data_IF_806001190967
#
_entry.id   IF_806001190967
#
_cell.length_a   1.000
_cell.length_b   1.000
_cell.length_c   1.000
_cell.angle_alpha   90.00
_cell.angle_beta   90.00
_cell.angle_gamma   90.00
#
_symmetry.space_group_name_H-M   'P 1'
#
loop_
_entity.id
_entity.type
_entity.pdbx_description
1 polymer ?
#
# COMPACT_ATOMS: atom_id res chain seq x y z
N UNK A 1 28.95 -33.60 2.73
CA UNK A 1 28.38 -31.96 2.13
C UNK A 1 29.22 -31.99 0.65
N UNK A 2 30.68 -31.42 0.76
CA UNK A 2 31.98 -31.43 0.31
C UNK A 2 31.68 -32.28 -1.17
N UNK A 3 31.57 -33.93 -0.36
CA UNK A 3 31.87 -34.98 -1.52
C UNK A 3 30.51 -34.86 -2.72
N UNK A 4 29.63 -34.42 -2.28
CA UNK A 4 28.08 -34.10 -2.80
C UNK A 4 28.37 -33.12 -3.90
N UNK A 5 28.58 -32.09 -3.39
CA UNK A 5 28.06 -30.49 -4.23
C UNK A 5 29.67 -30.56 -4.83
N UNK A 6 30.26 -30.87 -4.73
CA UNK A 6 32.13 -30.14 -4.65
C UNK A 6 32.19 -29.16 -3.70
N UNK A 7 33.59 -28.88 -2.86
CA UNK A 7 34.05 -27.70 -2.19
C UNK A 7 33.34 -26.30 -2.43
N UNK A 8 33.82 -26.02 -3.95
CA UNK A 8 33.27 -24.46 -4.80
C UNK A 8 32.12 -24.26 -4.21
N UNK A 9 30.95 -25.14 -5.12
CA UNK A 9 29.76 -25.20 -4.71
C UNK A 9 29.42 -24.71 -3.48
N UNK A 10 29.77 -25.65 -2.32
CA UNK A 10 29.28 -25.59 -1.03
C UNK A 10 29.59 -24.40 -0.24
N UNK A 11 30.64 -23.83 -1.14
CA UNK A 11 31.13 -22.24 -0.73
C UNK A 11 30.18 -21.37 -1.61
N UNK A 12 29.62 -21.40 -2.54
CA UNK A 12 29.14 -21.02 -3.33
C UNK A 12 27.62 -20.67 -2.37
N UNK A 13 27.09 -21.60 -1.84
CA UNK A 13 25.64 -21.73 -1.64
C UNK A 13 25.61 -21.30 -0.13
N UNK A 14 26.96 -21.43 0.66
CA UNK A 14 27.21 -20.96 1.98
C UNK A 14 27.19 -19.32 1.70
N UNK A 15 27.85 -18.84 1.07
CA UNK A 15 28.14 -17.52 0.83
C UNK A 15 26.63 -17.07 0.21
N UNK A 16 25.59 -17.56 -0.63
CA UNK A 16 24.65 -17.05 -0.80
C UNK A 16 23.34 -17.19 -0.11
N UNK A 17 23.48 -17.66 1.25
CA UNK A 17 22.48 -17.94 1.99
C UNK A 17 22.38 -17.40 3.07
N UNK A 18 23.82 -17.08 3.84
CA UNK A 18 24.57 -15.71 4.58
C UNK A 18 24.81 -14.49 4.31
N UNK A 19 24.76 -14.31 2.69
CA UNK A 19 25.12 -12.79 2.72
C UNK A 19 23.70 -11.68 2.22
N UNK A 20 23.84 -10.58 2.42
CA UNK A 20 22.82 -9.45 1.58
C UNK A 20 22.27 -10.60 -0.06
N UNK A 21 20.99 -10.22 -0.60
CA UNK A 21 20.78 -10.13 -1.61
C UNK A 21 21.99 -9.48 -2.89
N UNK A 22 22.47 -8.59 -2.48
CA UNK A 22 23.40 -7.77 -3.68
C UNK A 22 24.09 -8.77 -3.74
N UNK A 23 24.77 -9.32 -3.09
CA UNK A 23 26.44 -10.41 -3.12
C UNK A 23 25.68 -11.60 -3.58
N UNK A 24 24.89 -12.12 -3.41
CA UNK A 24 24.79 -13.65 -3.93
C UNK A 24 24.89 -13.83 -5.03
N UNK A 25 25.85 -15.02 -5.32
CA UNK A 25 26.63 -15.24 -6.38
C UNK A 25 25.73 -16.35 -7.67
N UNK A 26 24.71 -17.46 -6.60
CA UNK A 26 23.47 -18.24 -6.96
C UNK A 26 22.64 -17.43 -6.96
N UNK A 27 21.20 -18.00 -8.06
CA UNK A 27 20.16 -17.55 -8.28
C UNK A 27 19.13 -18.25 -7.31
N UNK A 28 17.84 -17.93 -6.50
CA UNK A 28 17.30 -18.19 -5.56
C UNK A 28 16.59 -20.09 -5.97
N UNK A 29 16.75 -20.27 -7.21
CA UNK A 29 16.32 -21.91 -7.84
C UNK A 29 17.42 -23.20 -7.39
N UNK A 30 18.43 -22.50 -8.13
CA UNK A 30 20.04 -23.76 -8.19
C UNK A 30 20.57 -23.15 -6.33
N UNK A 31 20.26 -22.34 -6.02
CA UNK A 31 20.16 -22.11 -4.26
C UNK A 31 19.18 -23.53 -3.85
N UNK A 32 18.50 -24.10 -4.42
CA UNK A 32 16.78 -24.34 -3.68
C UNK A 32 17.62 -26.30 -4.49
N UNK A 33 17.98 -26.56 -5.70
CA UNK A 33 17.98 -27.16 -6.08
C UNK A 33 19.55 -28.26 -5.15
N UNK A 34 20.45 -27.37 -4.83
CA UNK A 34 21.62 -27.94 -4.15
C UNK A 34 21.34 -28.16 -3.09
N UNK A 35 19.87 -27.03 -2.61
CA UNK A 35 19.60 -27.89 -1.15
C UNK A 35 18.84 -29.22 -1.25
N UNK A 36 18.12 -29.54 -1.92
CA UNK A 36 17.62 -30.35 -2.35
C UNK A 36 18.29 -31.87 -2.58
N UNK A 37 19.60 -31.88 -3.19
CA UNK A 37 20.67 -33.08 -3.15
C UNK A 37 21.32 -33.07 -1.75
N UNK A 38 21.45 -32.34 -0.93
CA UNK A 38 22.24 -32.34 0.36
C UNK A 38 20.71 -33.24 0.85
N UNK A 39 19.49 -32.54 0.81
CA UNK A 39 18.41 -33.20 1.59
C UNK A 39 18.00 -34.93 1.34
N UNK A 40 18.45 -34.75 0.27
CA UNK A 40 18.20 -36.30 -0.16
C UNK A 40 19.05 -37.56 0.53
N UNK A 41 20.63 -36.78 0.66
CA UNK A 41 21.29 -37.86 1.97
C UNK A 41 21.63 -37.33 3.55
N UNK A 42 21.16 -36.41 3.60
CA UNK A 42 20.81 -36.07 4.98
C UNK A 42 19.66 -35.73 5.87
N UNK A 43 18.53 -35.73 6.57
CA UNK A 43 17.59 -35.29 7.54
C UNK A 43 17.99 -33.61 7.23
N UNK A 44 16.98 -33.42 7.17
CA UNK A 44 16.46 -31.70 7.09
C UNK A 44 17.12 -31.00 7.93
N UNK A 45 16.86 -31.36 9.10
CA UNK A 45 17.47 -30.37 10.50
C UNK A 45 19.33 -30.49 10.69
N UNK A 46 19.66 -31.56 10.23
CA UNK A 46 20.84 -31.42 9.89
C UNK A 46 21.38 -30.98 8.89
N UNK A 47 21.09 -30.76 8.10
CA UNK A 47 21.15 -29.60 7.01
C UNK A 47 21.09 -28.42 7.41
N UNK A 48 20.18 -27.95 7.70
CA UNK A 48 19.75 -26.57 8.36
C UNK A 48 20.77 -26.18 9.33
N UNK A 49 20.85 -27.14 9.99
CA UNK A 49 22.35 -26.94 11.17
C UNK A 49 23.15 -26.52 10.95
N UNK A 50 23.94 -27.95 10.15
CA UNK A 50 25.20 -27.59 9.27
C UNK A 50 25.44 -25.98 8.29
N UNK A 51 24.33 -25.84 7.93
CA UNK A 51 24.41 -24.68 6.99
C UNK A 51 24.39 -23.23 7.60
N UNK A 52 23.62 -23.43 8.98
CA UNK A 52 23.46 -22.66 10.19
C UNK A 52 22.20 -21.66 9.58
N UNK A 53 21.37 -22.28 9.19
CA UNK A 53 20.02 -22.02 8.37
C UNK A 53 18.84 -22.32 9.33
N UNK A 54 17.90 -21.38 9.31
CA UNK A 54 16.32 -21.93 9.82
C UNK A 54 15.51 -22.97 9.22
N UNK A 55 15.33 -24.68 9.52
CA UNK A 55 14.72 -25.47 8.94
C UNK A 55 13.19 -24.80 8.27
N UNK A 56 12.63 -25.03 9.38
CA UNK A 56 11.18 -24.33 8.89
C UNK A 56 10.88 -22.85 8.07
N UNK A 57 11.84 -22.23 8.38
CA UNK A 57 12.20 -20.63 7.52
C UNK A 57 12.56 -21.04 5.90
N UNK A 58 14.03 -21.00 6.34
CA UNK A 58 15.04 -20.65 4.78
C UNK A 58 14.65 -21.97 4.03
N UNK A 59 15.20 -23.33 4.95
CA UNK A 59 15.32 -24.13 4.04
C UNK A 59 13.73 -24.62 3.29
N UNK A 60 12.65 -24.52 3.96
CA UNK A 60 11.58 -25.20 3.95
C UNK A 60 11.64 -23.94 3.04
N UNK A 61 11.71 -22.79 2.68
CA UNK A 61 10.99 -21.04 1.83
C UNK A 61 11.92 -21.99 0.05
N UNK A 62 13.09 -22.15 0.16
CA UNK A 62 13.88 -22.36 -1.04
C UNK A 62 13.11 -23.81 -1.44
N UNK A 63 13.04 -25.12 -0.67
CA UNK A 63 12.74 -26.00 -1.28
C UNK A 63 11.22 -25.89 -1.85
N UNK A 64 10.25 -24.99 -1.58
CA UNK A 64 9.44 -24.98 -1.78
C UNK A 64 9.50 -24.23 -3.56
N UNK A 65 10.27 -23.76 -3.72
CA UNK A 65 10.79 -22.84 -4.93
C UNK A 65 10.42 -24.09 -6.24
N UNK A 66 11.05 -25.06 -5.77
CA UNK A 66 10.91 -26.39 -6.89
C UNK A 66 9.94 -26.70 -7.00
N UNK A 67 8.78 -26.34 -6.00
CA UNK A 67 7.34 -27.28 -6.63
C UNK A 67 6.56 -26.09 -6.90
N UNK A 68 6.99 -25.36 -8.02
CA UNK A 68 6.14 -24.04 -8.69
C UNK A 68 6.58 -24.78 -10.15
N UNK A 69 5.55 -24.36 -11.06
CA UNK A 69 5.47 -24.60 -12.28
C UNK A 69 7.01 -23.77 -13.18
N UNK A 70 7.64 -24.69 -14.18
CA UNK A 70 8.73 -24.45 -14.80
C UNK A 70 8.90 -22.83 -14.84
N UNK A 71 7.78 -22.27 -15.75
CA UNK A 71 7.28 -20.69 -16.24
C UNK A 71 7.43 -20.18 -14.71
N UNK A 72 6.91 -20.64 -13.70
CA UNK A 72 7.12 -19.54 -12.72
C UNK A 72 8.67 -19.55 -11.94
N UNK A 73 9.51 -20.90 -12.14
CA UNK A 73 10.89 -21.03 -11.72
C UNK A 73 11.63 -20.20 -12.74
N UNK A 74 11.41 -19.98 -13.81
CA UNK A 74 12.16 -19.57 -15.01
C UNK A 74 12.18 -17.71 -15.07
N UNK A 75 10.79 -16.90 -14.31
CA UNK A 75 10.43 -16.09 -13.79
C UNK A 75 11.27 -15.45 -12.45
N UNK A 76 11.96 -16.26 -11.76
CA UNK A 76 12.55 -16.43 -10.00
C UNK A 76 13.71 -16.35 -11.11
N UNK A 77 14.53 -17.30 -11.98
CA UNK A 77 15.69 -17.84 -12.48
C UNK A 77 16.02 -16.01 -13.07
N UNK A 78 15.24 -15.47 -13.68
CA UNK A 78 15.22 -13.94 -14.19
C UNK A 78 15.12 -13.23 -13.55
N UNK A 79 15.15 -12.95 -12.25
CA UNK A 79 15.32 -11.87 -11.30
C UNK A 79 13.79 -11.44 -11.51
N UNK A 80 12.86 -11.33 -12.17
CA UNK A 80 11.23 -10.71 -12.07
C UNK A 80 10.71 -11.09 -10.94
N UNK A 81 10.71 -12.18 -10.66
CA UNK A 81 9.63 -12.29 -8.75
C UNK A 81 11.05 -12.78 -8.06
N UNK A 82 10.64 -12.08 -6.77
CA UNK A 82 11.79 -12.11 -5.57
C UNK A 82 11.37 -13.35 -5.06
N UNK A 83 12.47 -14.25 -4.18
CA UNK A 83 12.17 -15.51 -3.47
C UNK A 83 10.65 -15.48 -2.57
N UNK A 84 10.70 -14.03 -2.07
CA UNK A 84 9.67 -14.21 -0.92
C UNK A 84 8.52 -14.64 -1.60
N UNK A 85 8.28 -13.51 -2.65
CA UNK A 85 6.95 -13.63 -3.74
C UNK A 85 6.72 -15.40 -3.96
N UNK A 86 7.84 -15.81 -4.94
CA UNK A 86 7.63 -16.98 -5.42
C UNK A 86 7.26 -18.02 -4.24
N UNK A 87 7.84 -17.82 -3.19
CA UNK A 87 7.37 -18.44 -2.24
C UNK A 87 6.24 -18.19 -1.21
N UNK A 88 5.32 -17.03 -1.77
CA UNK A 88 3.87 -16.87 -1.30
C UNK A 88 3.10 -17.76 -2.30
N UNK A 89 3.13 -17.52 -3.80
CA UNK A 89 3.13 -18.37 -4.58
C UNK A 89 2.87 -19.62 -4.58
N UNK A 90 3.51 -20.10 -3.94
CA UNK A 90 4.04 -21.46 -4.22
C UNK A 90 3.21 -21.96 -2.85
N UNK A 91 2.37 -21.66 -2.60
CA UNK A 91 1.45 -21.87 -0.65
C UNK A 91 0.32 -22.17 -2.00
N UNK A 92 0.40 -21.61 -2.61
CA UNK A 92 -1.53 -22.33 -3.59
C UNK A 92 -1.37 -23.66 -3.65
N UNK A 93 -1.77 -24.13 -4.14
CA UNK A 93 -2.27 -25.58 -4.45
C UNK A 93 -2.15 -25.91 -5.56
N UNK A 94 -3.34 -25.20 -6.33
CA UNK A 94 -3.07 -25.37 -7.76
C UNK A 94 -1.93 -24.81 -9.06
N UNK A 95 -1.57 -25.12 -9.87
CA UNK A 95 -0.25 -24.61 -10.83
C UNK A 95 -0.88 -23.65 -11.96
N UNK A 96 -2.13 -23.76 -12.42
CA UNK A 96 -2.26 -22.71 -13.02
C UNK A 96 -2.57 -21.26 -12.39
N UNK A 97 -3.03 -21.26 -11.05
CA UNK A 97 -3.21 -20.29 -10.30
C UNK A 97 -2.16 -19.66 -9.48
N UNK A 98 -0.99 -20.59 -9.46
CA UNK A 98 0.54 -20.34 -9.27
C UNK A 98 0.73 -19.39 -10.45
N UNK A 99 0.58 -19.84 -11.76
CA UNK A 99 0.81 -19.00 -13.06
C UNK A 99 0.45 -17.61 -12.89
N UNK A 100 -0.94 -18.00 -12.57
CA UNK A 100 -1.48 -16.18 -12.89
C UNK A 100 -1.21 -15.77 -11.60
N UNK A 101 -1.11 -15.58 -10.25
CA UNK A 101 -0.35 -15.16 -9.75
C UNK A 101 0.76 -14.56 -9.90
N UNK A 102 1.73 -15.25 -10.72
CA UNK A 102 3.01 -14.97 -10.91
C UNK A 102 2.87 -13.90 -11.85
N UNK A 103 1.87 -14.08 -13.09
CA UNK A 103 1.70 -13.42 -14.09
C UNK A 103 1.21 -11.71 -13.62
N UNK A 104 0.19 -11.71 -12.66
CA UNK A 104 -0.64 -10.56 -12.05
C UNK A 104 1.11 -9.71 -11.30
N UNK A 105 2.01 -10.51 -10.30
CA UNK A 105 3.09 -10.09 -9.81
C UNK A 105 3.85 -8.90 -10.66
N UNK A 106 3.55 -9.09 -12.00
CA UNK A 106 4.77 -8.85 -12.72
C UNK A 106 3.74 -7.82 -13.42
N UNK A 107 2.62 -8.01 -13.71
CA UNK A 107 1.75 -6.87 -14.38
C UNK A 107 1.13 -5.70 -13.43
N UNK A 108 1.54 -6.26 -12.56
CA UNK A 108 0.36 -5.13 -11.32
C UNK A 108 1.53 -4.49 -10.25
N UNK A 109 2.75 -5.43 -10.44
CA UNK A 109 3.65 -4.88 -9.49
C UNK A 109 3.58 -5.03 -7.88
N UNK A 110 2.79 -5.86 -7.86
CA UNK A 110 1.85 -6.80 -6.20
C UNK A 110 3.25 -6.77 -5.36
N UNK A 111 2.97 -5.80 -3.97
CA UNK A 111 3.47 -6.31 -3.47
C UNK A 111 3.89 -7.40 -2.47
N UNK A 112 4.80 -7.67 -1.35
CA UNK A 112 4.54 -8.80 -0.52
C UNK A 112 3.33 -8.71 0.17
N UNK A 113 2.53 -7.53 0.53
CA UNK A 113 1.47 -7.70 1.57
C UNK A 113 0.56 -7.98 0.63
N UNK A 114 -0.05 -7.06 -0.25
CA UNK A 114 -0.69 -7.50 -1.38
C UNK A 114 -0.81 -9.21 -1.60
N UNK A 115 0.30 -9.71 -1.87
CA UNK A 115 0.69 -10.90 -2.28
C UNK A 115 0.12 -12.03 -0.83
N UNK A 116 0.24 -11.84 0.40
CA UNK A 116 -0.03 -12.22 1.65
C UNK A 116 -1.68 -12.47 1.59
N UNK A 117 -2.50 -11.02 1.34
CA UNK A 117 -3.65 -11.24 1.24
C UNK A 117 -4.48 -12.24 0.60
N UNK A 118 -3.88 -11.89 -0.99
CA UNK A 118 -4.60 -12.51 -1.84
C UNK A 118 -4.20 -14.25 -1.39
N UNK A 119 -3.18 -14.77 -1.04
CA UNK A 119 -2.95 -16.57 -0.34
C UNK A 119 -3.52 -16.36 0.82
N UNK A 120 -4.17 -15.67 1.68
CA UNK A 120 -4.88 -15.74 2.89
C UNK A 120 -5.83 -16.10 2.27
N UNK A 121 -6.49 -14.88 2.17
CA UNK A 121 -8.10 -15.09 1.04
C UNK A 121 -8.13 -16.42 0.41
N UNK A 122 -7.71 -16.54 -0.62
CA UNK A 122 -8.09 -17.81 -1.23
C UNK A 122 -7.72 -19.52 0.18
N UNK A 123 -6.61 -18.98 1.06
CA UNK A 123 -6.48 -20.40 1.73
C UNK A 123 -7.23 -20.07 2.83
N UNK A 124 -7.78 -19.55 3.08
CA UNK A 124 -8.29 -19.81 4.59
C UNK A 124 -9.79 -18.41 4.89
N UNK A 125 -10.25 -17.76 3.68
CA UNK A 125 -11.40 -17.03 3.83
C UNK A 125 -12.39 -17.61 2.82
N UNK A 126 -12.27 -17.73 1.67
CA UNK A 126 -12.68 -18.33 0.74
C UNK A 126 -12.02 -18.94 -0.44
N UNK A 127 -12.04 -20.92 -0.22
CA UNK A 127 -11.18 -21.69 -1.23
C UNK A 127 -11.57 -21.14 -2.75
N UNK A 128 -12.97 -21.22 -2.70
CA UNK A 128 -13.64 -21.33 -4.31
C UNK A 128 -13.67 -19.95 -4.75
N UNK A 129 -13.26 -18.79 -4.02
CA UNK A 129 -12.84 -17.54 -4.67
C UNK A 129 -12.37 -17.85 -5.78
N UNK A 130 -12.74 -17.46 -7.63
CA UNK A 130 -11.57 -16.96 -8.58
C UNK A 130 -10.80 -16.27 -8.05
N UNK A 131 -9.12 -17.10 -8.67
CA UNK A 131 -7.84 -16.31 -8.26
C UNK A 131 -8.12 -14.65 -9.25
N UNK A 132 -8.49 -14.46 -10.31
CA UNK A 132 -8.86 -13.57 -10.56
C UNK A 132 -9.66 -11.79 -9.90
N UNK A 133 -10.78 -12.62 -8.97
CA UNK A 133 -11.57 -12.28 -8.21
C UNK A 133 -10.58 -11.43 -6.95
N UNK A 134 -9.60 -12.22 -6.40
CA UNK A 134 -9.07 -12.44 -5.15
C UNK A 134 -7.71 -11.11 -5.63
N UNK A 135 -7.39 -11.33 -6.93
CA UNK A 135 -5.97 -9.96 -7.04
C UNK A 135 -6.86 -8.71 -7.56
N UNK A 136 -8.74 -9.08 -8.18
CA UNK A 136 -8.74 -7.43 -7.92
C UNK A 136 -9.40 -6.79 -6.93
N UNK A 137 -9.41 -7.49 -5.75
CA UNK A 137 -9.99 -6.97 -4.48
C UNK A 137 -8.36 -6.57 -3.75
N UNK A 138 -7.62 -7.19 -4.01
CA UNK A 138 -6.44 -6.45 -3.35
C UNK A 138 -6.17 -5.35 -4.25
N UNK A 139 -5.95 -5.36 -5.79
CA UNK A 139 -5.77 -4.26 -5.96
C UNK A 139 -6.69 -2.78 -5.72
N UNK A 140 -7.57 -3.13 -5.72
CA UNK A 140 -9.15 -2.18 -5.08
C UNK A 140 -8.96 -1.45 -3.66
N UNK A 141 -8.50 -2.56 -2.95
CA UNK A 141 -7.71 -1.56 -1.71
C UNK A 141 -6.31 -1.39 -1.40
N UNK A 142 -5.89 -1.12 -2.94
CA UNK A 142 -4.63 -0.32 -2.12
C UNK A 142 -4.99 1.20 -2.23
N UNK A 143 -4.18 1.69 -0.69
CA UNK A 143 -4.56 3.21 -0.12
C UNK A 143 -4.33 3.86 -1.94
N UNK A 144 -5.36 5.46 -1.67
CA UNK A 144 -5.48 5.90 -2.53
C UNK A 144 -4.49 7.36 -1.43
N UNK A 145 -3.27 7.33 -1.53
CA UNK A 145 -2.74 8.75 -1.45
C UNK A 145 -3.07 9.63 -2.26
N UNK A 146 -3.66 11.20 -1.02
CA UNK A 146 -4.41 12.02 -1.32
C UNK A 146 -3.67 13.08 -0.42
N UNK A 147 -3.27 14.29 -0.98
CA UNK A 147 -2.58 15.42 -0.27
C UNK A 147 -3.20 16.11 0.06
N UNK A 148 -4.35 16.03 1.47
CA UNK A 148 -4.91 16.97 1.81
C UNK A 148 -4.65 18.46 2.07
N UNK A 149 -4.48 19.73 1.72
CA UNK A 149 -4.00 20.92 2.40
C UNK A 149 -5.59 20.90 3.33
N UNK A 150 -4.88 21.42 4.85
CA UNK A 150 -5.69 21.78 5.75
C UNK A 150 -5.36 23.13 5.99
N UNK A 151 -6.40 24.02 6.19
CA UNK A 151 -6.27 25.46 6.38
C UNK A 151 -7.40 25.83 7.62
N UNK A 152 -6.50 25.99 8.50
CA UNK A 152 -7.22 26.03 10.20
C UNK A 152 -7.29 27.71 10.36
N UNK A 153 -8.80 28.40 10.03
CA UNK A 153 -8.88 30.14 10.67
C UNK A 153 -10.01 29.95 11.42
N UNK A 154 -10.26 31.45 11.85
CA UNK A 154 -10.91 32.25 13.02
C UNK A 154 -12.05 32.59 12.69
N UNK A 155 -13.13 32.19 13.28
CA UNK A 155 -14.36 33.28 12.45
C UNK A 155 -14.52 34.24 14.05
N UNK A 156 -14.35 35.39 13.65
CA UNK A 156 -15.25 36.53 14.61
C UNK A 156 -15.94 36.14 15.18
N UNK A 157 -16.32 36.66 16.60
CA UNK A 157 -17.48 37.02 17.52
C UNK A 157 -18.44 36.74 17.16
N UNK A 158 -18.57 38.72 16.16
CA UNK A 158 -19.45 38.94 15.55
C UNK A 158 -19.91 38.15 14.28
N UNK A 159 -19.63 37.55 13.52
CA UNK A 159 -20.14 36.60 12.57
C UNK A 159 -20.31 35.49 12.61
N UNK A 160 -19.84 35.06 13.79
CA UNK A 160 -20.54 33.81 14.52
C UNK A 160 -21.83 33.99 14.93
N UNK A 161 -22.24 34.94 16.38
CA UNK A 161 -23.51 35.00 16.27
C UNK A 161 -24.51 35.38 15.25
N UNK A 162 -23.86 36.54 14.26
CA UNK A 162 -24.71 36.59 12.96
C UNK A 162 -25.41 35.64 11.94
N UNK A 163 -24.17 34.47 12.23
CA UNK A 163 -24.49 33.38 11.31
C UNK A 163 -25.31 32.33 12.17
N UNK A 164 -25.37 31.98 13.57
CA UNK A 164 -25.93 31.43 14.58
C UNK A 164 -27.59 32.08 14.25
N UNK A 165 -27.86 33.59 14.06
CA UNK A 165 -29.41 34.05 14.07
C UNK A 165 -29.80 33.89 13.17
N UNK A 166 -29.08 33.74 11.85
CA UNK A 166 -29.45 33.05 10.66
C UNK A 166 -29.60 31.81 10.26
N UNK A 167 -28.87 30.71 11.03
CA UNK A 167 -29.15 28.97 11.01
C UNK A 167 -30.68 28.96 11.60
N UNK A 168 -30.86 30.25 12.37
CA UNK A 168 -31.92 29.98 13.13
C UNK A 168 -33.17 30.41 13.02
N UNK A 169 -32.95 31.30 11.70
CA UNK A 169 -34.07 31.74 10.55
C UNK A 169 -34.59 31.18 9.91
N UNK A 170 -33.56 30.65 9.14
CA UNK A 170 -33.51 29.79 7.84
C UNK A 170 -33.85 28.14 8.05
N UNK A 171 -33.59 27.58 9.27
CA UNK A 171 -33.34 26.36 9.69
C UNK A 171 -32.28 25.23 8.98
N UNK A 172 -31.32 26.22 8.59
CA UNK A 172 -30.05 25.12 8.14
C UNK A 172 -28.42 25.82 8.88
N UNK A 173 -27.90 24.79 9.13
CA UNK A 173 -26.98 24.48 10.15
C UNK A 173 -26.05 25.58 9.90
N UNK A 174 -25.15 25.95 10.59
CA UNK A 174 -24.24 27.40 10.44
C UNK A 174 -22.73 26.55 9.61
N UNK A 175 -22.76 25.34 9.64
CA UNK A 175 -21.61 24.61 8.42
C UNK A 175 -22.17 24.93 7.11
N UNK A 176 -23.51 24.29 6.94
CA UNK A 176 -23.64 24.67 5.33
C UNK A 176 -23.89 25.83 4.98
N UNK A 177 -23.99 27.31 6.17
CA UNK A 177 -24.31 28.39 5.95
C UNK A 177 -22.65 29.20 5.22
N UNK A 178 -21.67 28.46 6.04
CA UNK A 178 -20.18 28.91 5.37
C UNK A 178 -19.91 28.08 4.49
N UNK A 179 -20.65 26.53 4.11
CA UNK A 179 -19.96 25.97 2.95
C UNK A 179 -20.47 27.11 1.77
N UNK A 180 -21.94 27.70 1.88
CA UNK A 180 -22.45 28.35 0.94
C UNK A 180 -21.49 29.44 0.42
N UNK A 181 -21.24 30.19 1.91
CA UNK A 181 -20.21 31.17 1.60
C UNK A 181 -18.58 30.61 0.51
N UNK A 182 -18.82 29.34 0.81
CA UNK A 182 -17.61 29.28 -0.13
C UNK A 182 -17.62 29.26 -1.36
N UNK A 183 -18.61 28.30 -1.45
CA UNK A 183 -19.22 28.43 -2.88
C UNK A 183 -18.82 29.53 -3.76
N UNK A 184 -19.11 30.55 -3.77
CA UNK A 184 -18.54 31.93 -4.13
C UNK A 184 -17.14 32.00 -4.96
N UNK A 185 -16.15 30.94 -4.08
CA UNK A 185 -14.75 31.20 -4.44
C UNK A 185 -14.37 29.88 -4.89
N UNK A 186 -15.06 28.72 -4.72
CA UNK A 186 -14.38 27.29 -4.92
C UNK A 186 -15.83 26.63 -5.13
N UNK A 187 -15.39 25.92 -6.17
CA UNK A 187 -16.98 24.64 -6.66
C UNK A 187 -16.66 23.39 -5.89
N UNK A 188 -18.05 23.41 -5.42
CA UNK A 188 -18.11 22.45 -3.91
C UNK A 188 -18.06 21.17 -4.53
N UNK A 189 -17.93 20.91 -5.59
CA UNK A 189 -17.05 19.55 -6.23
C UNK A 189 -15.62 19.15 -5.58
N UNK A 190 -15.37 20.10 -4.81
CA UNK A 190 -13.15 19.89 -4.39
C UNK A 190 -13.44 19.89 -2.90
N UNK A 191 -14.61 20.08 -2.11
CA UNK A 191 -14.45 20.29 -0.40
C UNK A 191 -14.24 19.19 0.19
N UNK A 192 -13.82 18.58 0.88
CA UNK A 192 -12.77 17.02 1.11
C UNK A 192 -13.93 17.18 2.74
N UNK A 193 -13.46 18.15 3.34
CA UNK A 193 -14.35 18.82 4.57
C UNK A 193 -14.16 19.83 4.77
N UNK A 194 -15.55 20.23 5.42
CA UNK A 194 -15.32 21.51 6.77
C UNK A 194 -15.99 20.80 7.88
N UNK A 195 -15.24 21.25 8.99
CA UNK A 195 -15.61 21.46 10.17
C UNK A 195 -15.54 23.04 10.86
N UNK A 196 -16.58 22.86 11.73
CA UNK A 196 -16.52 24.38 12.69
C UNK A 196 -16.54 23.47 14.08
N UNK A 197 -15.75 24.14 14.99
CA UNK A 197 -15.79 23.85 16.40
C UNK A 197 -15.13 25.06 16.95
N UNK A 198 -16.66 25.54 17.67
CA UNK A 198 -16.23 26.90 18.45
C UNK A 198 -16.11 27.64 17.38
N UNK A 199 -15.13 28.69 17.24
CA UNK A 199 -14.84 30.22 16.43
C UNK A 199 -13.53 29.08 15.62
N UNK A 200 -13.24 28.69 15.53
CA UNK A 200 -12.17 27.24 14.21
C UNK A 200 -13.12 26.46 13.52
N UNK A 201 -12.50 27.05 12.25
CA UNK A 201 -12.76 26.41 10.85
C UNK A 201 -11.51 25.89 10.56
N UNK A 202 -12.29 24.40 10.29
CA UNK A 202 -10.96 23.31 9.61
C UNK A 202 -11.62 23.51 8.39
N UNK A 203 -10.73 23.32 7.49
CA UNK A 203 -10.84 22.94 5.56
C UNK A 203 -9.83 22.10 5.19
N UNK A 204 -9.95 21.40 5.00
CA UNK A 204 -9.33 20.35 4.13
C UNK A 204 -9.83 20.23 2.49
N UNK A 205 -8.93 20.91 1.61
CA UNK A 205 -8.82 20.96 0.40
C UNK A 205 -7.67 20.09 -0.56
N UNK A 206 -8.23 19.66 -1.84
CA UNK A 206 -7.15 19.50 -2.37
C UNK A 206 -6.19 20.59 -3.15
N UNK A 207 -4.69 20.03 -3.37
CA UNK A 207 -3.78 21.54 -3.69
C UNK A 207 -4.16 22.15 -4.78
N UNK A 208 -4.95 21.94 -5.95
CA UNK A 208 -5.58 22.82 -6.89
C UNK A 208 -6.43 23.89 -6.14
N UNK A 209 -7.18 23.33 -5.27
CA UNK A 209 -8.17 23.92 -4.43
C UNK A 209 -7.71 25.44 -3.39
N UNK A 210 -6.46 24.52 -2.75
CA UNK A 210 -5.17 25.54 -1.63
C UNK A 210 -4.76 27.00 -2.85
N UNK A 211 -4.17 26.69 -3.92
CA UNK A 211 -4.06 27.60 -4.77
C UNK A 211 -4.80 28.16 -5.58
N UNK A 212 -6.47 27.87 -5.42
CA UNK A 212 -7.31 29.18 -5.97
C UNK A 212 -7.40 29.59 -4.87
N UNK A 213 -7.83 29.21 -3.89
CA UNK A 213 -8.20 29.89 -2.30
C UNK A 213 -6.77 31.09 -2.12
N UNK A 214 -5.69 30.41 -2.45
CA UNK A 214 -4.06 31.62 -1.87
C UNK A 214 -4.37 32.70 -3.77
N UNK A 215 -4.74 32.10 -4.32
CA UNK A 215 -4.59 33.34 -5.48
C UNK A 215 -5.70 34.32 -5.16
N UNK A 216 -7.06 34.16 -4.78
CA UNK A 216 -8.59 34.66 -4.25
C UNK A 216 -7.74 35.73 -3.12
N UNK A 217 -7.42 35.34 -2.37
CA UNK A 217 -6.34 36.09 -0.87
C UNK A 217 -5.89 37.12 -1.69
N UNK A 218 -4.95 36.96 -2.64
CA UNK A 218 -4.36 38.09 -3.19
C UNK A 218 -4.88 38.85 -3.59
N UNK A 219 -5.68 38.55 -5.07
CA UNK A 219 -6.13 39.18 -5.90
C UNK A 219 -7.18 40.12 -4.33
N UNK A 220 -7.80 39.72 -3.92
CA UNK A 220 -8.61 40.35 -2.83
C UNK A 220 -7.42 41.37 -1.90
N UNK A 221 -6.42 40.77 -1.61
CA UNK A 221 -5.54 41.75 -0.65
C UNK A 221 -6.35 41.43 0.70
N UNK A 222 -6.74 40.29 0.58
CA UNK A 222 -7.05 39.84 2.67
C UNK A 222 -5.85 38.74 2.51
N UNK A 223 -5.44 38.65 3.93
CA UNK A 223 -5.08 37.54 4.58
C UNK A 223 -5.34 36.27 4.44
N UNK A 224 -4.83 35.12 3.71
CA UNK A 224 -5.78 33.90 3.95
C UNK A 224 -6.34 33.30 5.25
N UNK A 225 -5.79 33.66 5.89
CA UNK A 225 -6.30 33.87 7.20
C UNK A 225 -7.76 34.61 7.68
N UNK A 226 -7.67 35.13 7.21
CA UNK A 226 -9.08 36.11 7.52
C UNK A 226 -10.28 36.12 5.88
N UNK A 227 -9.83 35.23 5.34
CA UNK A 227 -10.24 35.03 3.75
C UNK A 227 -11.78 34.53 3.98
N UNK A 228 -12.09 33.04 5.35
CA UNK A 228 -13.64 32.62 5.33
C UNK A 228 -14.04 33.78 6.30
N UNK A 229 -13.42 34.26 7.44
CA UNK A 229 -14.55 34.89 7.90
C UNK A 229 -14.65 36.02 7.17
N UNK A 230 -14.02 36.62 6.25
CA UNK A 230 -14.46 38.06 5.09
C UNK A 230 -16.02 37.26 4.97
N UNK A 231 -15.72 36.36 4.01
CA UNK A 231 -16.91 35.44 3.25
C UNK A 231 -18.47 35.02 4.10
N UNK A 232 -17.75 34.75 5.17
CA UNK A 232 -18.51 34.10 6.12
C UNK A 232 -19.70 35.59 6.62
N UNK A 233 -18.44 36.53 6.91
CA UNK A 233 -19.38 37.81 7.25
C UNK A 233 -20.51 38.59 6.26
N UNK A 234 -19.95 38.34 4.93
CA UNK A 234 -20.78 38.83 3.50
C UNK A 234 -21.81 37.94 3.63
N UNK A 235 -22.29 36.58 3.99
CA UNK A 235 -23.11 35.69 3.73
C UNK A 235 -23.84 35.74 5.19
N UNK A 236 -23.19 36.04 6.44
CA UNK A 236 -24.26 36.40 7.97
C UNK A 236 -24.94 37.68 7.21
N UNK A 237 -24.58 38.71 6.90
CA UNK A 237 -25.38 39.89 6.71
C UNK A 237 -25.90 40.33 5.30
N UNK A 238 -26.18 38.77 4.76
CA UNK A 238 -26.92 38.95 3.21
C UNK A 238 -28.08 38.88 3.73
#
# INVERSE_FOLDING_TARGET
MEVLLGEETLKRLLMSLNTPKKWRTMDPVEIAENLRVLCDHFPRNEVARRLGISEKGTLWVYLRLLDLPKKVQELVKGKKIGKDAAYRISILKDKREQETLADAVIKHRLTTNELKGIVQALKKRNPDMPIEQAISLALKARPRISEEHIVVTKIEDDTLEALKNKSDKTRVPVQELVKRSLTEILPLSSLTSLKLVGQMVFLSLNEEDFKILGKKAREKKIKLENMIDTLARKEAFA
#
